data_IF_956658856337
#
_entry.id   IF_956658856337
#
_cell.length_a   1.000
_cell.length_b   1.000
_cell.length_c   1.000
_cell.angle_alpha   90.00
_cell.angle_beta   90.00
_cell.angle_gamma   90.00
#
_symmetry.space_group_name_H-M   'P 1'
#
loop_
_entity.id
_entity.type
_entity.pdbx_description
1 polymer ?
#
# COMPACT_ATOMS: atom_id res chain seq x y z
N UNK A 1 -0.81 -8.88 11.16
CA UNK A 1 -1.83 -8.01 10.77
C UNK A 1 -1.30 -7.31 9.81
N UNK A 2 -2.48 -8.03 8.93
CA UNK A 2 -2.40 -6.66 7.42
C UNK A 2 -3.36 -6.18 7.15
N UNK A 3 -3.71 -5.61 5.90
CA UNK A 3 -4.75 -4.45 5.41
C UNK A 3 -6.28 -5.15 5.46
N UNK A 4 -5.81 -6.40 5.82
CA UNK A 4 -7.41 -7.51 5.44
C UNK A 4 -7.47 -7.92 3.94
N UNK A 5 -8.85 -7.72 4.24
CA UNK A 5 -9.10 -8.16 2.08
C UNK A 5 -8.77 -7.23 1.28
N UNK A 6 -7.95 -6.73 0.98
CA UNK A 6 -7.78 -5.65 -0.61
C UNK A 6 -8.73 -5.47 -1.41
N UNK A 7 -9.85 -6.37 -2.16
CA UNK A 7 -10.69 -6.44 -2.57
C UNK A 7 -12.19 -5.76 -1.81
N UNK A 8 -11.81 -5.30 -0.56
CA UNK A 8 -13.23 -5.16 0.42
C UNK A 8 -13.00 -3.84 1.27
N UNK A 9 -14.22 -2.73 0.95
CA UNK A 9 -14.16 -1.62 1.50
C UNK A 9 -13.04 -1.69 2.61
N UNK A 10 -13.21 -2.49 3.53
CA UNK A 10 -12.62 -2.35 4.72
C UNK A 10 -11.24 -1.93 4.73
N UNK A 11 -10.98 -3.17 3.65
CA UNK A 11 -9.42 -2.99 3.50
C UNK A 11 -8.53 -2.21 2.90
N UNK A 12 -9.33 -1.61 1.73
CA UNK A 12 -9.08 -0.29 1.24
C UNK A 12 -8.88 0.91 1.91
N UNK A 13 -9.48 1.00 3.26
CA UNK A 13 -9.97 2.22 3.94
C UNK A 13 -8.68 1.64 5.25
N UNK A 14 -8.23 0.72 5.37
CA UNK A 14 -7.21 0.07 6.19
C UNK A 14 -5.64 0.36 5.60
N UNK A 15 -5.75 0.57 4.04
CA UNK A 15 -4.76 0.49 3.87
C UNK A 15 -4.23 2.43 3.26
N UNK A 16 -5.79 2.76 2.84
CA UNK A 16 -5.62 4.16 2.78
C UNK A 16 -5.14 5.35 3.74
N UNK A 17 -5.49 5.26 4.96
CA UNK A 17 -5.38 5.40 6.40
C UNK A 17 -3.94 5.12 7.19
N UNK A 18 -2.85 4.06 6.05
CA UNK A 18 -1.82 3.64 6.27
C UNK A 18 -0.71 4.42 5.46
N UNK A 19 -1.32 4.45 4.07
CA UNK A 19 -0.45 5.85 3.35
C UNK A 19 -0.44 7.05 3.30
N UNK A 20 -1.51 7.39 4.60
CA UNK A 20 -1.74 8.77 5.07
C UNK A 20 -0.65 9.84 5.33
N UNK A 21 0.37 8.85 5.87
CA UNK A 21 1.42 9.09 6.57
C UNK A 21 2.93 8.74 5.94
N UNK A 22 2.71 7.97 4.64
CA UNK A 22 3.79 6.79 3.71
C UNK A 22 3.38 6.85 2.34
N UNK A 23 4.19 7.16 1.93
CA UNK A 23 4.70 7.19 0.29
C UNK A 23 4.55 5.90 -0.76
N UNK A 24 4.74 4.78 0.62
CA UNK A 24 5.30 3.27 -0.16
C UNK A 24 4.73 2.58 0.97
N UNK A 25 4.84 1.39 0.26
CA UNK A 25 4.31 0.02 1.70
C UNK A 25 5.44 -0.01 2.89
N UNK A 26 6.68 -0.34 2.61
CA UNK A 26 8.11 -0.34 3.54
C UNK A 26 8.70 0.55 2.98
N UNK A 27 9.66 1.22 3.92
CA UNK A 27 10.67 2.55 3.73
C UNK A 27 10.55 4.03 3.08
N UNK A 28 11.13 4.56 2.17
CA UNK A 28 11.44 5.28 1.47
C UNK A 28 11.42 5.59 0.09
N UNK A 29 11.44 4.63 -0.30
CA UNK A 29 11.68 4.13 -1.55
C UNK A 29 10.52 3.04 -2.30
N UNK A 30 10.26 2.89 -4.09
CA UNK A 30 9.45 1.86 -4.28
C UNK A 30 10.14 0.45 -3.79
N UNK A 31 9.04 -0.59 -3.99
CA UNK A 31 10.24 -1.62 -3.35
C UNK A 31 9.33 -3.04 -3.69
N UNK A 32 9.25 -3.95 -3.59
CA UNK A 32 8.66 -5.08 -3.83
C UNK A 32 7.16 -5.44 -2.79
N UNK A 33 7.34 -4.95 -1.99
CA UNK A 33 5.97 -4.89 -1.16
C UNK A 33 5.11 -3.70 -1.67
N UNK A 34 5.27 -3.11 -2.79
CA UNK A 34 4.53 -1.95 -3.10
C UNK A 34 3.50 -2.71 -4.19
N UNK A 35 4.52 -3.36 -5.02
CA UNK A 35 4.34 -4.47 -6.33
C UNK A 35 2.91 -5.74 -5.61
N UNK A 36 3.47 -5.92 -4.48
CA UNK A 36 2.67 -6.72 -3.97
C UNK A 36 1.36 -6.19 -3.55
N UNK A 37 1.22 -5.54 -2.74
CA UNK A 37 -0.13 -5.02 -2.62
C UNK A 37 -0.83 -4.21 -3.79
N UNK A 38 0.07 -3.76 -4.58
CA UNK A 38 -0.44 -3.23 -5.67
C UNK A 38 -1.51 -3.87 -6.09
N UNK A 39 -0.89 -5.33 -6.97
CA UNK A 39 -1.09 -6.53 -7.90
C UNK A 39 -2.72 -6.88 -6.47
N UNK A 40 -2.50 -7.09 -5.52
CA UNK A 40 -3.80 -7.58 -4.29
C UNK A 40 -4.67 -6.57 -4.61
N UNK A 41 -4.68 -5.13 -4.71
CA UNK A 41 -5.46 -4.31 -4.87
C UNK A 41 -6.44 -4.49 -6.51
N UNK A 42 -5.32 -4.51 -7.08
CA UNK A 42 -5.54 -5.02 -8.22
C UNK A 42 -6.63 -4.21 -9.37
N UNK A 43 -7.16 -3.44 -9.12
CA UNK A 43 -8.34 -2.44 -9.69
C UNK A 43 -8.03 -0.98 -9.61
N UNK A 44 -7.70 0.08 -10.18
CA UNK A 44 -7.82 1.59 -9.79
C UNK A 44 -8.86 1.72 -8.63
N UNK A 45 -8.57 2.18 -6.92
CA UNK A 45 -9.16 2.87 -6.48
C UNK A 45 -10.25 3.79 -6.64
N UNK A 46 -11.34 3.67 -5.93
CA UNK A 46 -12.07 5.22 -6.06
C UNK A 46 -11.47 6.55 -5.81
N UNK A 47 -11.93 7.86 -6.19
CA UNK A 47 -11.36 9.05 -5.66
C UNK A 47 -11.73 9.07 -4.38
N UNK A 48 -12.52 8.72 -3.01
CA UNK A 48 -12.38 8.51 -2.11
C UNK A 48 -11.47 8.53 -1.08
N UNK A 49 -10.75 7.12 -1.69
CA UNK A 49 -9.42 6.58 -1.36
C UNK A 49 -8.46 7.76 -1.30
N UNK A 50 -8.26 8.97 -1.07
CA UNK A 50 -7.31 9.82 -1.40
C UNK A 50 -5.96 9.57 -1.11
N UNK A 51 -4.90 8.82 -0.27
CA UNK A 51 -3.69 8.11 0.19
C UNK A 51 -3.66 7.20 -0.72
N UNK A 52 -4.81 5.86 -0.97
CA UNK A 52 -4.39 4.74 -1.39
C UNK A 52 -4.67 5.63 -3.09
N UNK A 53 -5.48 6.29 -3.76
CA UNK A 53 -5.48 6.52 -5.14
C UNK A 53 -3.95 7.12 -5.63
N UNK A 54 -3.56 8.53 -4.76
CA UNK A 54 -2.53 8.91 -4.83
C UNK A 54 -1.23 7.55 -5.46
N UNK A 55 -0.92 6.73 -4.19
CA UNK A 55 -0.01 5.99 -4.04
C UNK A 55 -0.13 4.86 -5.18
N UNK A 56 -1.10 4.25 -6.14
CA UNK A 56 -1.72 3.66 -6.31
C UNK A 56 -1.42 4.09 -8.02
N UNK A 57 -1.80 5.32 -8.37
CA UNK A 57 -1.23 6.40 -9.44
C UNK A 57 0.38 5.81 -9.87
N UNK A 58 1.14 6.36 -8.55
CA UNK A 58 2.26 6.22 -8.23
C UNK A 58 3.14 4.87 -8.85
N UNK A 59 2.60 4.14 -8.29
CA UNK A 59 3.15 2.78 -8.54
C UNK A 59 2.33 2.44 -9.65
N UNK A 60 1.61 3.23 -10.37
CA UNK A 60 0.85 2.19 -11.81
C UNK A 60 2.04 2.61 -12.82
N UNK A 61 2.20 4.22 -13.09
CA UNK A 61 3.08 5.14 -13.63
C UNK A 61 4.43 4.35 -13.60
N UNK A 62 5.12 3.19 -12.95
CA UNK A 62 6.40 2.61 -13.17
C UNK A 62 6.14 1.24 -14.19
N UNK A 63 5.03 1.27 -14.53
CA UNK A 63 4.76 0.18 -15.65
C UNK A 63 5.48 -1.31 -15.48
N UNK A 64 6.57 -1.56 -16.46
CA UNK A 64 7.25 -3.20 -16.12
C UNK A 64 8.42 -2.73 -15.44
N UNK A 65 9.00 -1.59 -14.91
CA UNK A 65 10.08 -1.04 -13.89
C UNK A 65 9.53 -1.57 -12.46
N UNK A 66 8.30 -1.78 -12.39
CA UNK A 66 7.99 -2.55 -11.21
C UNK A 66 8.86 -3.75 -11.19
N UNK A 67 9.07 -4.63 -11.60
CA UNK A 67 10.15 -5.95 -11.39
C UNK A 67 11.39 -5.49 -11.16
N UNK A 68 11.90 -4.30 -11.13
CA UNK A 68 13.24 -3.78 -11.14
C UNK A 68 13.50 -3.54 -9.40
N UNK A 69 12.45 -3.28 -8.97
CA UNK A 69 12.12 -2.65 -7.45
C UNK A 69 12.88 -3.57 -6.83
N UNK A 70 13.61 -3.10 -5.71
CA UNK A 70 14.26 -3.33 -4.20
C UNK A 70 13.20 -4.30 -3.58
N UNK A 71 14.25 -5.22 -3.16
CA UNK A 71 13.83 -6.12 -2.06
C UNK A 71 13.09 -6.85 -2.35
N UNK A 72 12.57 -7.84 -0.90
CA UNK A 72 11.85 -9.50 -1.06
C UNK A 72 10.26 -9.51 -0.88
N UNK A 73 9.50 -10.43 -1.91
CA UNK A 73 8.42 -10.38 -2.12
C UNK A 73 7.58 -11.18 -0.76
N UNK A 74 6.68 -10.75 -0.21
CA UNK A 74 6.11 -11.60 1.43
C UNK A 74 4.88 -11.49 0.90
N UNK A 75 3.86 -12.45 1.66
CA UNK A 75 2.88 -12.75 1.80
C UNK A 75 2.10 -11.21 2.18
N UNK A 76 1.22 -10.78 1.43
CA UNK A 76 0.38 -9.57 1.70
C UNK A 76 0.00 -9.21 3.03
N UNK A 77 -0.29 -10.21 3.38
CA UNK A 77 -0.72 -10.12 4.99
C UNK A 77 0.13 -9.97 6.47
N UNK A 78 1.33 -10.04 5.32
CA UNK A 78 2.70 -9.44 6.36
C UNK A 78 2.90 -8.14 6.17
N UNK A 79 2.26 -7.15 5.12
CA UNK A 79 2.68 -6.05 5.16
C UNK A 79 1.19 -5.10 5.93
N UNK A 80 1.69 -3.81 6.33
CA UNK A 80 1.04 -2.95 7.37
C UNK A 80 0.54 -3.42 8.73
N UNK A 81 1.93 -3.34 9.41
CA UNK A 81 1.61 -3.10 11.12
C UNK A 81 1.75 -2.11 11.24
N UNK A 82 1.05 -2.00 12.50
CA UNK A 82 0.55 -0.03 12.87
C UNK A 82 1.86 0.74 13.21
N UNK A 83 1.19 1.62 12.25
CA UNK A 83 1.56 2.87 12.73
C UNK A 83 1.45 3.08 14.15
N UNK A 84 2.10 3.28 15.23
CA UNK A 84 2.47 3.67 16.13
C UNK A 84 0.90 4.58 16.40
N UNK A 85 -0.17 4.16 17.28
CA UNK A 85 -0.58 5.34 17.44
C UNK A 85 -0.01 6.71 18.06
N UNK A 86 0.20 7.83 17.99
CA UNK A 86 0.28 8.52 18.66
C UNK A 86 -0.28 9.27 19.34
N UNK A 87 -0.44 8.55 20.77
CA UNK A 87 -1.05 8.47 21.74
C UNK A 87 -0.09 9.86 22.61
N UNK A 88 -0.55 10.98 21.95
CA UNK A 88 -0.25 12.49 23.20
C UNK A 88 -1.16 12.55 24.20
N UNK A 89 -0.90 11.82 25.30
CA UNK A 89 -1.79 12.15 26.10
C UNK A 89 -2.38 13.88 26.39
#
# INVERSE_FOLDING_TARGET
>A
MGFGDLKSDSGLKALDAYLLTRSYVEGFQPSQADVVVFEAVGKKPATDYHNLLRWYNHIDSYGDEKKLFPGEKKPVEHYGSPGRSLLIK
#
